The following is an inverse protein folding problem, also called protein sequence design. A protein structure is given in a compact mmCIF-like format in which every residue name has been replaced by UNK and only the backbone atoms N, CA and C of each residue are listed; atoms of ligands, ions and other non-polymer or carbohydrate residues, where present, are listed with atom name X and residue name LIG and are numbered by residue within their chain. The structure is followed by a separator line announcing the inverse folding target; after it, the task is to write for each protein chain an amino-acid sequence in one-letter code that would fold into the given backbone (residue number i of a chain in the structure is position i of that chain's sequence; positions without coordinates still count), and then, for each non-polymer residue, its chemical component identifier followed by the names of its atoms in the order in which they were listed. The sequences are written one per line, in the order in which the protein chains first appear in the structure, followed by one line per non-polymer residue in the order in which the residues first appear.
data_IF_752910151562
#
_entry.id   IF_752910151562
#
_cell.length_a   1.000
_cell.length_b   1.000
_cell.length_c   1.000
_cell.angle_alpha   90.00
_cell.angle_beta   90.00
_cell.angle_gamma   90.00
#
_symmetry.space_group_name_H-M   'P 1'
#
loop_
_entity.id
_entity.type
_entity.pdbx_description
1 polymer ?
#
# COMPACT_ATOMS: atom_id res chain seq x y z
N UNK A 1 26.52 -6.89 19.18
CA UNK A 1 25.66 -5.86 18.24
C UNK A 1 25.88 -5.45 16.75
N UNK A 2 24.85 -5.78 15.92
CA UNK A 2 24.63 -5.41 14.36
C UNK A 2 25.37 -4.12 14.54
N UNK A 3 25.79 -4.19 13.41
CA UNK A 3 26.18 -2.73 12.46
C UNK A 3 24.98 -2.22 12.47
N UNK A 4 24.44 -2.60 12.05
CA UNK A 4 23.10 -1.39 12.16
C UNK A 4 22.47 -0.91 13.68
N UNK A 5 22.83 -1.58 14.44
CA UNK A 5 22.04 -1.53 16.12
C UNK A 5 23.12 -0.17 16.08
N UNK A 6 24.13 -0.63 15.95
CA UNK A 6 25.24 0.96 16.24
C UNK A 6 25.22 2.02 15.15
N UNK A 7 25.03 1.93 14.34
CA UNK A 7 24.54 2.84 13.37
C UNK A 7 23.14 3.71 13.77
N UNK A 8 22.09 2.80 13.76
CA UNK A 8 20.55 3.51 14.58
C UNK A 8 20.87 4.22 16.21
N UNK A 9 22.25 3.83 17.03
CA UNK A 9 22.19 4.18 18.30
C UNK A 9 23.14 5.85 17.89
N UNK A 10 23.73 5.54 16.83
CA UNK A 10 24.57 7.22 16.10
C UNK A 10 23.31 8.06 15.83
N UNK A 11 22.84 7.64 14.81
CA UNK A 11 21.77 8.71 14.15
C UNK A 11 20.65 9.30 14.77
N UNK A 12 20.16 8.39 16.06
CA UNK A 12 19.45 8.68 17.51
C UNK A 12 20.30 9.63 18.37
N UNK A 13 21.67 9.91 18.56
CA UNK A 13 22.20 10.60 19.22
C UNK A 13 22.38 12.24 18.37
N UNK A 14 22.80 11.83 17.16
CA UNK A 14 23.02 13.56 16.41
C UNK A 14 21.16 13.94 16.25
N UNK A 15 20.28 12.96 16.30
CA UNK A 15 19.37 13.82 16.19
C UNK A 15 18.92 14.45 17.88
N UNK A 16 19.16 13.59 19.17
CA UNK A 16 19.36 14.65 20.38
C UNK A 16 20.54 16.06 20.42
N UNK A 17 21.36 15.91 19.74
CA UNK A 17 22.24 17.23 19.80
C UNK A 17 21.63 18.25 19.18
N UNK A 18 20.72 17.91 17.88
CA UNK A 18 19.80 18.99 17.13
C UNK A 18 18.49 19.21 17.72
N UNK A 19 17.85 18.16 18.84
CA UNK A 19 16.35 18.80 19.51
C UNK A 19 17.40 19.74 20.57
N UNK A 20 18.39 19.75 21.39
CA UNK A 20 19.09 20.57 22.19
C UNK A 20 19.12 21.34 21.79
N UNK A 21 19.69 22.07 20.42
CA UNK A 21 19.97 23.11 19.58
C UNK A 21 18.67 24.04 19.63
N UNK A 22 17.98 23.20 19.02
CA UNK A 22 16.58 24.05 19.12
C UNK A 22 15.48 24.27 20.42
N UNK A 23 16.16 23.50 21.26
CA UNK A 23 15.10 24.39 22.42
C UNK A 23 15.85 25.61 23.30
N UNK A 24 17.38 25.67 22.83
CA UNK A 24 17.98 26.55 22.95
C UNK A 24 18.22 28.08 21.97
N UNK A 25 18.27 27.61 20.67
CA UNK A 25 18.14 29.01 19.88
C UNK A 25 16.83 28.64 18.20
N UNK A 26 16.51 29.71 18.04
CA UNK A 26 15.58 30.01 17.09
C UNK A 26 15.99 29.30 15.85
N UNK A 27 14.99 27.79 15.12
CA UNK A 27 15.53 27.11 14.12
C UNK A 27 15.77 27.83 12.98
N UNK A 28 16.72 27.60 12.43
CA UNK A 28 16.77 27.92 10.79
C UNK A 28 16.04 26.93 9.85
N UNK A 29 15.27 27.45 8.90
CA UNK A 29 14.93 26.17 7.24
C UNK A 29 15.86 25.60 7.03
N UNK A 30 17.14 25.67 7.11
CA UNK A 30 18.12 24.72 6.70
C UNK A 30 18.42 23.42 7.92
N UNK A 31 18.61 23.74 8.99
CA UNK A 31 18.70 22.87 10.51
C UNK A 31 17.41 22.27 10.42
N UNK A 32 16.27 22.50 9.78
CA UNK A 32 14.97 21.66 9.96
C UNK A 32 14.90 20.55 8.49
N UNK A 33 15.45 20.68 7.67
CA UNK A 33 15.82 20.00 6.77
C UNK A 33 17.14 18.89 6.68
N UNK A 34 17.87 18.82 7.95
CA UNK A 34 18.77 18.64 8.47
C UNK A 34 18.35 17.23 9.79
N UNK A 35 17.24 17.87 10.05
CA UNK A 35 16.80 17.19 11.29
C UNK A 35 15.48 16.03 10.79
N UNK A 36 14.96 16.57 9.37
CA UNK A 36 14.36 16.17 8.70
C UNK A 36 14.79 14.60 7.99
N UNK A 37 16.04 14.87 7.15
CA UNK A 37 16.69 13.56 6.82
C UNK A 37 17.16 12.53 7.98
N UNK A 38 18.00 13.37 8.99
CA UNK A 38 18.30 12.96 10.41
C UNK A 38 16.92 11.76 10.54
N UNK A 39 15.89 12.49 10.87
CA UNK A 39 14.13 11.60 11.10
C UNK A 39 14.31 10.63 9.88
N UNK A 40 14.25 10.65 9.12
CA UNK A 40 13.98 9.49 7.65
C UNK A 40 15.28 8.79 7.77
N UNK A 41 16.41 9.38 8.02
CA UNK A 41 17.66 8.06 8.25
C UNK A 41 17.42 6.93 9.18
N UNK A 42 16.96 7.74 10.70
CA UNK A 42 16.97 7.04 11.86
C UNK A 42 15.51 5.81 11.78
N UNK A 43 14.42 6.12 11.28
CA UNK A 43 13.32 5.67 10.81
C UNK A 43 13.63 4.36 9.94
N UNK A 44 14.45 4.08 8.86
CA UNK A 44 15.02 3.46 7.94
C UNK A 44 15.92 2.17 8.98
N UNK A 45 16.70 3.02 9.63
CA UNK A 45 17.46 1.94 10.25
C UNK A 45 16.97 1.48 11.34
N UNK A 46 15.66 1.50 12.26
CA UNK A 46 14.74 1.12 12.94
C UNK A 46 14.42 -0.07 11.99
N UNK A 47 13.82 0.15 11.10
CA UNK A 47 12.62 -0.87 10.65
C UNK A 47 13.56 -1.84 9.92
N UNK A 48 14.84 -1.68 9.47
CA UNK A 48 15.83 -2.57 9.33
C UNK A 48 16.10 -3.50 10.26
N UNK A 49 16.19 -2.79 11.69
CA UNK A 49 17.49 -3.27 12.68
C UNK A 49 15.84 -4.44 13.45
N UNK A 50 14.09 -3.70 13.40
CA UNK A 50 13.54 -4.40 13.60
C UNK A 50 12.78 -5.58 12.67
N UNK A 51 13.70 -5.55 11.32
CA UNK A 51 13.47 -6.26 10.25
C UNK A 51 14.12 -7.37 11.04
N UNK A 52 15.33 -7.51 11.22
CA UNK A 52 16.36 -8.66 11.86
C UNK A 52 16.06 -9.66 12.90
N UNK A 53 15.26 -9.19 13.74
CA UNK A 53 14.50 -9.64 14.70
C UNK A 53 13.05 -10.22 14.00
N UNK A 54 12.68 -9.63 13.13
CA UNK A 54 11.44 -10.48 13.24
C UNK A 54 11.48 -12.05 12.37
N UNK A 55 10.62 -12.91 12.92
CA UNK A 55 10.29 -14.26 12.50
C UNK A 55 10.32 -14.58 11.04
N UNK A 56 9.51 -13.16 10.37
CA UNK A 56 9.43 -13.43 9.07
C UNK A 56 10.49 -12.35 8.27
N UNK A 57 11.52 -11.86 8.77
CA UNK A 57 12.17 -10.89 8.07
C UNK A 57 11.80 -9.53 7.50
N UNK A 58 10.76 -9.26 7.57
CA UNK A 58 9.47 -8.39 6.78
C UNK A 58 10.00 -6.64 7.52
N UNK A 59 9.91 -6.00 6.72
CA UNK A 59 10.23 -4.76 7.38
C UNK A 59 9.45 -3.58 7.37
N UNK A 60 8.12 -4.41 6.48
CA UNK A 60 6.67 -3.41 6.73
C UNK A 60 6.14 -3.97 7.52
N UNK A 61 6.25 -5.71 7.88
CA UNK A 61 5.28 -6.64 8.90
C UNK A 61 6.03 -6.82 9.59
N UNK A 62 7.11 -6.51 10.27
CA UNK A 62 7.95 -7.18 11.52
C UNK A 62 7.64 -8.14 12.90
N UNK A 63 5.91 -7.92 12.79
CA UNK A 63 5.42 -8.66 13.92
C UNK A 63 4.53 -9.88 13.59
N UNK A 64 5.03 -9.75 12.02
CA UNK A 64 3.84 -10.98 11.18
C UNK A 64 4.60 -12.15 10.65
N UNK A 65 3.72 -13.01 10.85
CA UNK A 65 4.27 -14.70 11.15
C UNK A 65 4.69 -14.81 9.10
N UNK A 66 6.21 -15.85 9.29
CA UNK A 66 6.40 -16.33 7.93
C UNK A 66 5.16 -16.88 7.10
N UNK A 67 5.25 -16.58 5.99
CA UNK A 67 4.44 -17.65 5.41
C UNK A 67 4.65 -18.76 4.80
N UNK A 68 3.95 -19.66 4.94
CA UNK A 68 4.28 -20.91 4.86
C UNK A 68 4.61 -21.64 3.57
N UNK A 69 4.03 -20.56 3.00
CA UNK A 69 4.03 -21.56 1.25
C UNK A 69 5.57 -20.40 0.28
N UNK A 70 5.33 -19.37 0.89
CA UNK A 70 6.73 -18.79 0.28
C UNK A 70 8.56 -18.93 0.90
N UNK A 71 8.43 -18.64 2.07
CA UNK A 71 9.52 -19.53 3.02
C UNK A 71 10.28 -18.46 3.36
N UNK A 72 10.12 -16.92 2.63
CA UNK A 72 10.90 -15.68 2.03
C UNK A 72 9.86 -14.97 2.37
N UNK A 73 8.51 -14.33 2.71
CA UNK A 73 8.09 -13.20 2.93
C UNK A 73 7.01 -13.48 4.34
N UNK A 74 6.64 -12.66 4.29
CA UNK A 74 5.87 -12.65 5.62
C UNK A 74 4.36 -12.61 5.01
N UNK A 75 3.08 -13.37 5.90
CA UNK A 75 1.71 -13.80 5.39
C UNK A 75 0.85 -12.41 4.88
N UNK A 76 0.99 -11.46 5.24
CA UNK A 76 0.76 -10.24 4.93
C UNK A 76 1.38 -10.06 3.22
N UNK A 77 2.84 -9.93 3.39
CA UNK A 77 2.96 -9.50 1.95
C UNK A 77 2.81 -10.79 1.20
N UNK A 78 3.09 -11.70 1.01
CA UNK A 78 2.38 -12.89 0.39
C UNK A 78 0.95 -13.32 0.15
N UNK A 79 0.43 -13.22 1.40
CA UNK A 79 -1.06 -12.94 0.68
C UNK A 79 -1.28 -11.80 -0.21
N UNK A 80 -1.16 -10.19 -0.43
CA UNK A 80 -0.67 -9.62 -0.94
C UNK A 80 -0.63 -10.01 -2.46
N UNK A 81 0.68 -10.30 -2.55
CA UNK A 81 1.32 -10.68 -3.50
C UNK A 81 0.29 -11.73 -4.45
N UNK A 82 -0.68 -12.42 -3.81
CA UNK A 82 -1.01 -13.94 -4.63
C UNK A 82 -2.03 -13.48 -4.75
N UNK A 83 -3.18 -12.25 -4.11
CA UNK A 83 -4.25 -11.60 -4.70
C UNK A 83 -4.14 -10.77 -6.09
N UNK A 84 -2.75 -10.01 -5.88
CA UNK A 84 -2.05 -9.13 -7.56
C UNK A 84 -2.18 -9.96 -8.27
N UNK A 85 -1.51 -11.57 -7.86
CA UNK A 85 -1.36 -12.45 -9.07
C UNK A 85 -2.06 -13.62 -9.54
N UNK A 86 -3.69 -13.67 -8.29
CA UNK A 86 -4.67 -14.19 -9.12
C UNK A 86 -4.94 -13.56 -10.47
N UNK A 87 -4.46 -13.40 -11.34
CA UNK A 87 -5.21 -13.04 -12.87
C UNK A 87 -6.93 -14.20 -12.68
N UNK A 88 -7.37 -13.15 -12.96
CA UNK A 88 -8.77 -13.32 -13.24
C UNK A 88 -8.91 -15.03 -13.86
N UNK A 89 -9.92 -15.61 -13.33
CA UNK A 89 -9.77 -17.05 -14.26
C UNK A 89 -9.87 -17.01 -15.65
N UNK A 90 -9.46 -16.87 -16.74
CA UNK A 90 -9.59 -16.93 -18.25
C UNK A 90 -10.91 -17.95 -18.81
N UNK A 91 -10.75 -16.97 -20.02
CA UNK A 91 -11.17 -16.31 -20.75
C UNK A 91 -12.71 -15.27 -20.39
N UNK A 92 -12.60 -14.19 -19.51
CA UNK A 92 -13.90 -13.37 -20.15
C UNK A 92 -13.07 -12.77 -21.23
N UNK A 93 -13.53 -12.59 -22.55
CA UNK A 93 -13.23 -12.30 -23.52
C UNK A 93 -13.07 -10.90 -23.39
N UNK A 94 -11.52 -10.40 -23.71
CA UNK A 94 -10.91 -9.08 -23.45
C UNK A 94 -11.94 -7.99 -24.60
N UNK A 95 -12.75 -8.35 -24.42
CA UNK A 95 -13.43 -7.23 -25.50
C UNK A 95 -14.70 -6.51 -25.24
N UNK A 96 -15.24 -6.81 -23.70
CA UNK A 96 -16.78 -6.04 -23.72
C UNK A 96 -16.03 -5.06 -22.48
N UNK A 97 -16.45 -3.76 -22.64
CA UNK A 97 -15.68 -2.41 -22.30
C UNK A 97 -16.66 -2.53 -20.74
N UNK A 98 -16.05 -1.73 -20.08
CA UNK A 98 -16.89 -1.82 -18.49
C UNK A 98 -18.50 -0.93 -18.98
N UNK A 99 -18.90 0.13 -19.56
CA UNK A 99 -19.66 0.92 -20.23
C UNK A 99 -20.20 -0.20 -20.94
N UNK A 100 -20.09 -1.50 -21.75
CA UNK A 100 -20.86 -2.27 -22.06
C UNK A 100 -21.48 -3.55 -21.00
N UNK A 101 -20.62 -3.88 -19.71
CA UNK A 101 -20.89 -4.09 -18.55
C UNK A 101 -22.45 -3.32 -17.87
N UNK A 102 -21.86 -2.09 -17.98
CA UNK A 102 -22.88 -1.73 -17.26
C UNK A 102 -24.31 -1.10 -18.08
N UNK A 103 -24.08 -0.85 -19.24
CA UNK A 103 -25.28 -0.81 -20.19
C UNK A 103 -26.23 -2.24 -20.14
N UNK A 104 -25.35 -3.76 -20.57
CA UNK A 104 -25.88 -4.99 -20.22
C UNK A 104 -26.41 -5.14 -18.90
N UNK A 105 -25.98 -4.15 -17.80
CA UNK A 105 -26.51 -4.94 -16.59
C UNK A 105 -28.10 -3.57 -16.09
N UNK A 106 -28.14 -2.69 -17.00
CA UNK A 106 -29.32 -1.63 -16.94
C UNK A 106 -30.07 -2.46 -17.64
N UNK A 107 -30.12 -3.19 -18.80
CA UNK A 107 -30.74 -3.69 -19.57
C UNK A 107 -31.70 -5.04 -19.22
N UNK A 108 -30.75 -5.74 -18.18
CA UNK A 108 -31.10 -7.58 -18.37
C UNK A 108 -31.12 -7.82 -17.03
N UNK A 109 -30.50 -6.51 -16.14
CA UNK A 109 -30.24 -6.85 -14.46
C UNK A 109 -29.36 -6.96 -13.81
N UNK A 110 -29.32 -6.54 -12.80
CA UNK A 110 -27.61 -6.73 -12.44
C UNK A 110 -27.55 -9.23 -11.94
N UNK A 111 -28.16 -9.26 -11.74
CA UNK A 111 -27.95 -10.84 -11.05
C UNK A 111 -27.34 -11.61 -12.82
N UNK A 112 -28.47 -11.31 -14.10
CA UNK A 112 -27.85 -11.56 -15.05
C UNK A 112 -26.43 -11.01 -15.73
N UNK A 113 -26.27 -9.99 -14.97
CA UNK A 113 -24.87 -9.11 -15.79
C UNK A 113 -23.73 -10.60 -15.00
N UNK A 114 -24.31 -10.26 -13.51
CA UNK A 114 -23.26 -11.41 -12.65
C UNK A 114 -23.11 -12.89 -13.21
N UNK A 115 -24.03 -13.26 -13.48
CA UNK A 115 -24.07 -14.50 -14.52
C UNK A 115 -22.81 -14.57 -15.95
N UNK A 116 -23.17 -13.57 -16.49
CA UNK A 116 -22.55 -13.38 -17.51
C UNK A 116 -21.54 -12.72 -17.69
N UNK A 117 -20.91 -11.80 -16.76
CA UNK A 117 -19.38 -11.35 -16.66
C UNK A 117 -19.00 -11.45 -15.91
N UNK A 118 -19.47 -12.30 -14.60
CA UNK A 118 -18.75 -12.17 -12.74
C UNK A 118 -19.20 -10.84 -12.36
N UNK A 119 -19.15 -11.52 -10.97
CA UNK A 119 -19.14 -10.48 -10.06
C UNK A 119 -18.43 -9.23 -10.02
N UNK A 120 -17.09 -9.57 -9.77
CA UNK A 120 -15.89 -8.70 -10.04
C UNK A 120 -16.30 -7.62 -11.01
N UNK A 121 -16.42 -8.27 -12.64
CA UNK A 121 -16.38 -7.32 -13.31
C UNK A 121 -17.34 -6.14 -13.58
N UNK A 122 -19.14 -6.61 -12.96
CA UNK A 122 -19.98 -6.29 -13.03
C UNK A 122 -20.13 -4.73 -11.66
N UNK A 123 -19.24 -5.37 -10.57
CA UNK A 123 -19.00 -4.63 -9.40
C UNK A 123 -18.11 -3.57 -9.40
N UNK A 124 -17.40 -3.64 -10.30
CA UNK A 124 -16.37 -2.79 -11.50
C UNK A 124 -17.15 -1.38 -12.27
N UNK A 125 -17.67 -1.89 -13.03
CA UNK A 125 -18.27 -1.28 -13.81
C UNK A 125 -19.75 -0.55 -13.02
N UNK A 126 -20.04 -1.48 -12.71
CA UNK A 126 -21.00 -0.51 -11.70
C UNK A 126 -20.52 0.79 -10.82
N UNK A 127 -19.56 0.84 -10.20
CA UNK A 127 -19.08 1.43 -9.45
C UNK A 127 -17.99 3.11 -10.44
N UNK A 128 -17.73 2.08 -11.44
CA UNK A 128 -17.32 3.55 -12.78
C UNK A 128 -18.57 4.70 -13.31
N UNK A 129 -19.71 3.30 -13.72
CA UNK A 129 -20.85 4.01 -14.43
C UNK A 129 -21.75 5.48 -12.96
N UNK A 130 -21.58 4.72 -11.56
CA UNK A 130 -22.00 5.54 -10.64
C UNK A 130 -21.34 6.73 -10.88
N UNK A 131 -19.87 6.91 -10.85
CA UNK A 131 -19.26 7.85 -10.72
C UNK A 131 -19.39 8.76 -11.66
N UNK A 132 -19.46 8.14 -12.83
CA UNK A 132 -19.52 9.36 -14.19
C UNK A 132 -20.56 10.94 -14.28
N UNK A 133 -19.46 11.75 -13.95
CA UNK A 133 -19.77 13.59 -13.98
C UNK A 133 -20.53 13.71 -15.22
N UNK A 134 -20.99 13.11 -16.37
CA UNK A 134 -21.67 13.43 -17.22
C UNK A 134 -22.63 12.97 -17.56
N UNK A 135 -23.67 12.52 -16.30
CA UNK A 135 -25.20 11.96 -16.45
C UNK A 135 -25.92 13.11 -15.49
N UNK A 136 -24.71 14.04 -14.61
CA UNK A 136 -25.93 14.58 -13.86
C UNK A 136 -26.10 16.05 -14.33
N UNK A 137 -25.72 16.81 -15.35
CA UNK A 137 -26.16 17.90 -15.82
C UNK A 137 -27.35 17.73 -16.76
N UNK A 138 -28.27 16.67 -16.94
CA UNK A 138 -29.81 16.58 -18.05
C UNK A 138 -30.53 16.81 -16.78
N UNK A 139 -30.84 16.97 -15.53
CA UNK A 139 -32.04 17.51 -14.26
C UNK A 139 -31.80 18.16 -13.46
N UNK A 140 -31.49 19.25 -13.73
CA UNK A 140 -32.10 20.61 -13.02
C UNK A 140 -32.40 21.29 -13.65
#
# INVERSE_FOLDING_TARGET
MTNRTTELGGALRALGEHGEHLSVFAAAPEQLDEIGEGLDQARRLLADVRAELAPSGCRIHPSAPPDPASGAACLFCATSRRRGQMSVPGPVTVADSLDEICQFAAEHGHDEAVRRYGARAVTRALLRCRFDPMLTEESA
#
